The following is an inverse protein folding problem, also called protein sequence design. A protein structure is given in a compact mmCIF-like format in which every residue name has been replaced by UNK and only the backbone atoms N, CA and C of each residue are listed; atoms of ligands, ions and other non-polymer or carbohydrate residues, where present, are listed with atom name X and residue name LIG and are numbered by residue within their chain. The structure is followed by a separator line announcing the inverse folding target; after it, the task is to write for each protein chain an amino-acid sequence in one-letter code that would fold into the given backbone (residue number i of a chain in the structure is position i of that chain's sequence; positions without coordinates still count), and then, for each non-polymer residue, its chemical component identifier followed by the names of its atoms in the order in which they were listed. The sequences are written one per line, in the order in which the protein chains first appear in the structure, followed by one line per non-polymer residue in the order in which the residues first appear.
data_IF_618235033642
#
_entry.id   IF_618235033642
#
_cell.length_a   1.000
_cell.length_b   1.000
_cell.length_c   1.000
_cell.angle_alpha   90.00
_cell.angle_beta   90.00
_cell.angle_gamma   90.00
#
_symmetry.space_group_name_H-M   'P 1'
#
loop_
_entity.id
_entity.type
_entity.pdbx_description
1 polymer ?
#
# COMPACT_ATOMS: atom_id res chain seq x y z
N UNK A 1 1.31 3.01 32.22
CA UNK A 1 2.51 3.62 31.48
C UNK A 1 2.37 2.27 30.38
N UNK A 2 2.37 2.77 29.36
CA UNK A 2 2.65 1.92 28.13
C UNK A 2 3.57 0.92 27.77
N UNK A 3 3.67 -0.33 27.93
CA UNK A 3 4.72 -1.22 27.72
C UNK A 3 5.03 -1.41 26.45
N UNK A 4 5.89 -0.35 25.95
CA UNK A 4 6.27 -0.52 24.53
C UNK A 4 7.81 -1.29 24.82
N UNK A 5 7.89 -2.14 23.50
CA UNK A 5 9.20 -2.91 22.82
C UNK A 5 9.39 -2.95 21.68
N UNK A 6 10.57 -3.33 21.60
CA UNK A 6 10.89 -3.37 20.22
C UNK A 6 11.25 -4.35 19.29
N UNK A 7 10.70 -4.39 18.11
CA UNK A 7 11.31 -5.56 16.98
C UNK A 7 11.91 -5.27 15.94
N UNK A 8 12.34 -6.38 15.53
CA UNK A 8 13.20 -6.61 14.24
C UNK A 8 12.96 -7.82 13.39
N UNK A 9 12.51 -7.51 12.18
CA UNK A 9 12.53 -8.44 11.34
C UNK A 9 13.24 -8.42 10.12
N UNK A 10 13.69 -9.49 8.94
CA UNK A 10 13.97 -9.43 7.58
C UNK A 10 12.70 -9.31 7.00
N UNK A 11 12.97 -8.20 6.18
CA UNK A 11 11.89 -7.82 5.22
C UNK A 11 12.63 -7.88 3.53
N UNK A 12 11.39 -7.41 2.67
CA UNK A 12 12.30 -7.29 1.26
C UNK A 12 11.31 -6.26 0.70
N UNK A 13 11.80 -5.82 -0.28
CA UNK A 13 11.53 -4.56 -1.35
C UNK A 13 11.93 -5.14 -2.71
N UNK A 14 11.15 -5.29 -3.62
CA UNK A 14 11.78 -5.12 -5.13
C UNK A 14 12.43 -4.19 -5.97
N UNK A 15 13.17 -3.18 -4.59
CA UNK A 15 14.65 -2.49 -4.91
C UNK A 15 15.48 -2.38 -3.49
N UNK A 16 16.56 -2.38 -4.03
CA UNK A 16 17.84 -2.24 -3.01
C UNK A 16 18.10 -1.01 -2.34
N UNK A 17 18.13 -1.36 -0.72
CA UNK A 17 17.91 -0.47 -0.12
C UNK A 17 19.25 0.16 -0.10
N UNK A 18 20.13 1.19 0.41
CA UNK A 18 21.24 1.25 0.37
C UNK A 18 21.69 2.63 1.32
N UNK A 19 20.50 3.20 1.91
CA UNK A 19 20.42 4.48 2.98
C UNK A 19 19.41 4.01 3.57
N UNK A 20 19.60 4.28 5.40
CA UNK A 20 18.61 4.10 6.09
C UNK A 20 17.33 5.11 5.93
N UNK A 21 16.27 4.79 6.75
CA UNK A 21 15.58 5.27 6.71
C UNK A 21 14.33 5.30 8.41
N UNK A 22 14.65 6.60 9.08
CA UNK A 22 13.74 6.48 10.44
C UNK A 22 13.05 7.38 10.94
N UNK A 23 12.02 6.78 11.28
CA UNK A 23 10.76 7.81 11.86
C UNK A 23 10.57 7.19 13.29
N UNK A 24 9.69 8.26 13.99
CA UNK A 24 9.36 7.55 15.74
C UNK A 24 8.88 6.32 15.73
N UNK A 25 8.13 5.15 14.90
CA UNK A 25 7.56 4.31 14.42
C UNK A 25 8.17 3.28 14.37
N UNK A 26 9.34 3.51 13.14
CA UNK A 26 10.04 2.29 12.86
C UNK A 26 11.33 3.09 12.24
N UNK A 27 12.20 1.88 12.14
CA UNK A 27 13.23 2.31 10.81
C UNK A 27 13.69 0.96 10.57
N UNK A 28 13.87 1.62 8.78
CA UNK A 28 14.54 0.51 8.05
C UNK A 28 16.07 0.57 7.53
N UNK A 29 16.74 -0.76 7.69
CA UNK A 29 18.15 -0.83 7.76
C UNK A 29 18.75 -1.24 6.72
N UNK A 30 20.12 -1.12 5.93
CA UNK A 30 20.20 -1.69 4.74
C UNK A 30 20.74 -2.95 5.28
N UNK A 31 20.38 -3.72 4.41
CA UNK A 31 21.47 -5.38 4.80
C UNK A 31 22.40 -5.71 3.75
N UNK A 32 23.48 -5.14 3.91
CA UNK A 32 24.48 -4.80 3.08
C UNK A 32 25.07 -6.40 2.96
N UNK A 33 25.41 -7.48 3.80
CA UNK A 33 25.72 -8.59 3.98
C UNK A 33 24.85 -9.56 4.63
N UNK A 34 24.23 -10.37 3.18
CA UNK A 34 23.10 -11.44 3.42
C UNK A 34 23.49 -12.71 2.32
N UNK A 35 23.16 -13.84 2.59
CA UNK A 35 23.86 -14.82 1.85
C UNK A 35 22.92 -14.74 0.54
N UNK A 36 23.95 -15.06 0.08
CA UNK A 36 23.86 -14.94 -1.42
C UNK A 36 23.13 -14.01 -2.48
N UNK A 37 24.28 -12.49 -1.79
CA UNK A 37 24.47 -11.45 -2.12
C UNK A 37 24.64 -11.34 -3.69
N UNK A 38 25.84 -12.01 -4.15
CA UNK A 38 26.14 -12.44 -5.16
C UNK A 38 25.20 -12.79 -6.82
N UNK A 39 24.06 -13.16 -5.71
CA UNK A 39 23.07 -14.29 -6.77
C UNK A 39 21.80 -12.88 -7.25
N UNK A 40 21.52 -12.42 -8.87
CA UNK A 40 20.71 -11.45 -9.26
C UNK A 40 19.49 -12.71 -8.73
N UNK A 41 18.82 -11.32 -7.71
CA UNK A 41 17.47 -11.32 -7.42
C UNK A 41 16.77 -10.15 -7.64
N UNK A 42 15.56 -10.26 -7.73
CA UNK A 42 14.21 -9.49 -7.70
C UNK A 42 13.94 -9.09 -6.73
N UNK A 43 14.38 -9.79 -5.28
CA UNK A 43 14.01 -8.93 -3.96
C UNK A 43 14.90 -8.99 -3.29
N UNK A 44 14.91 -7.51 -2.14
CA UNK A 44 16.23 -7.42 -1.71
C UNK A 44 16.18 -7.04 -0.34
N UNK A 45 17.02 -7.88 0.68
CA UNK A 45 16.43 -8.17 2.28
C UNK A 45 17.06 -6.50 2.64
N UNK A 46 16.01 -6.53 3.46
CA UNK A 46 16.70 -5.27 4.78
C UNK A 46 16.28 -5.43 6.17
N UNK A 47 16.39 -4.96 7.32
CA UNK A 47 16.16 -5.22 8.41
C UNK A 47 15.21 -3.92 8.56
N UNK A 48 13.52 -4.96 9.04
CA UNK A 48 12.61 -3.73 9.96
C UNK A 48 12.79 -3.63 11.18
N UNK A 49 13.09 -2.36 11.81
CA UNK A 49 13.08 -2.55 13.26
C UNK A 49 11.59 -1.51 13.82
N UNK A 50 10.74 -2.16 14.63
CA UNK A 50 9.27 -1.33 14.72
C UNK A 50 9.29 -0.96 16.03
N UNK A 51 8.30 -0.18 16.81
CA UNK A 51 7.64 -0.93 17.78
C UNK A 51 6.32 -1.32 17.70
N UNK A 52 6.48 -1.80 19.46
CA UNK A 52 4.91 -2.48 19.92
C UNK A 52 4.42 -1.85 20.86
N UNK A 53 3.04 -1.38 20.77
CA UNK A 53 2.46 -0.33 22.50
C UNK A 53 1.68 -2.06 22.96
N UNK A 54 2.27 -2.84 23.68
CA UNK A 54 1.52 -3.98 24.35
C UNK A 54 0.06 -3.73 24.75
N UNK A 55 -0.14 -2.46 24.84
CA UNK A 55 -1.62 -2.27 25.46
C UNK A 55 -2.63 -2.26 24.16
N UNK A 56 -2.23 -1.87 23.11
CA UNK A 56 -2.79 -1.83 21.81
C UNK A 56 -2.93 -3.70 21.43
N UNK A 57 -2.30 -4.88 22.24
CA UNK A 57 -2.91 -6.24 21.83
C UNK A 57 -3.63 -7.13 22.28
N UNK A 58 -5.09 -7.07 21.17
CA UNK A 58 -6.17 -7.74 21.40
C UNK A 58 -5.96 -9.54 21.14
N UNK A 59 -6.22 -9.44 22.61
CA UNK A 59 -5.95 -10.91 22.87
C UNK A 59 -7.48 -11.68 22.87
N UNK A 60 -7.31 -12.84 22.24
CA UNK A 60 -8.63 -13.46 21.52
C UNK A 60 -9.33 -13.79 22.69
N UNK A 61 -10.66 -13.35 22.66
CA UNK A 61 -12.14 -13.74 23.33
C UNK A 61 -11.44 -15.32 23.83
N UNK A 62 -12.27 -15.83 24.48
CA UNK A 62 -12.38 -17.61 25.59
C UNK A 62 -13.04 -18.37 24.23
N UNK A 63 -13.98 -18.03 22.78
CA UNK A 63 -14.56 -18.64 22.23
C UNK A 63 -13.99 -19.18 20.62
N UNK A 64 -13.09 -18.07 20.72
CA UNK A 64 -12.41 -18.06 19.22
C UNK A 64 -11.51 -19.23 18.74
N UNK A 65 -11.69 -20.16 18.68
CA UNK A 65 -10.74 -20.78 17.46
C UNK A 65 -10.39 -21.90 18.53
N UNK A 66 -9.59 -21.66 19.74
CA UNK A 66 -8.52 -22.71 20.49
C UNK A 66 -9.04 -23.14 21.73
N UNK A 67 -10.31 -23.61 21.91
CA UNK A 67 -10.41 -24.04 22.96
C UNK A 67 -9.47 -25.15 23.67
N UNK A 68 -8.31 -25.95 22.89
CA UNK A 68 -7.78 -26.69 23.54
C UNK A 68 -6.32 -25.76 24.33
N UNK A 69 -6.39 -24.97 23.79
CA UNK A 69 -4.81 -24.26 24.24
C UNK A 69 -4.50 -23.27 25.57
N UNK A 70 -3.86 -23.65 26.51
CA UNK A 70 -3.65 -23.25 28.05
C UNK A 70 -3.43 -21.79 27.56
N UNK A 71 -3.84 -20.75 28.60
CA UNK A 71 -3.98 -19.46 28.51
C UNK A 71 -2.74 -18.67 28.06
N UNK A 72 -1.53 -19.20 28.22
CA UNK A 72 0.15 -18.84 28.11
C UNK A 72 0.02 -18.68 26.44
N UNK A 73 -0.31 -20.48 25.93
CA UNK A 73 -0.40 -20.38 24.56
C UNK A 73 -1.31 -19.24 23.45
N UNK A 74 -2.28 -18.94 23.94
CA UNK A 74 -3.47 -18.00 23.72
C UNK A 74 -2.64 -16.32 23.41
N UNK A 75 -2.00 -16.12 24.66
CA UNK A 75 -1.29 -14.43 24.63
C UNK A 75 0.21 -14.97 24.24
N UNK A 76 0.67 -15.36 24.04
CA UNK A 76 1.88 -15.84 22.77
C UNK A 76 1.17 -15.71 21.41
N UNK A 77 0.16 -16.32 21.40
CA UNK A 77 -0.47 -16.05 20.10
C UNK A 77 -1.24 -14.99 19.59
N UNK A 78 -1.53 -14.38 20.54
CA UNK A 78 -2.20 -13.06 20.28
C UNK A 78 -1.24 -11.71 20.01
N UNK A 79 0.06 -11.73 21.08
CA UNK A 79 0.95 -11.46 20.78
C UNK A 79 1.72 -11.69 19.34
N UNK A 80 2.03 -12.97 18.95
CA UNK A 80 2.53 -12.89 17.76
C UNK A 80 2.23 -12.48 16.70
N UNK A 81 0.34 -12.34 17.09
CA UNK A 81 -0.39 -12.03 15.65
C UNK A 81 -0.16 -10.32 15.67
N UNK A 82 -0.51 -10.04 16.75
CA UNK A 82 -0.12 -8.28 16.90
C UNK A 82 1.11 -7.71 16.50
N UNK A 83 2.26 -8.16 16.54
CA UNK A 83 3.76 -8.16 15.99
C UNK A 83 3.26 -8.10 14.51
N UNK A 84 2.88 -9.17 14.16
CA UNK A 84 2.86 -9.69 12.97
C UNK A 84 2.28 -8.46 12.07
N UNK A 85 0.96 -8.27 12.66
CA UNK A 85 0.02 -7.38 11.50
C UNK A 85 0.75 -5.86 11.80
N UNK A 86 1.17 -5.66 13.20
CA UNK A 86 2.01 -3.94 13.01
C UNK A 86 3.06 -4.50 11.51
N UNK A 87 3.94 -5.42 11.30
CA UNK A 87 5.28 -5.23 10.96
C UNK A 87 4.48 -5.02 9.51
N UNK A 88 3.15 -5.95 9.04
CA UNK A 88 2.27 -6.16 7.55
C UNK A 88 1.80 -4.60 7.30
N UNK A 89 1.50 -3.67 8.16
CA UNK A 89 1.08 -2.61 8.00
C UNK A 89 1.52 -1.48 7.74
N UNK A 90 2.92 -1.70 8.36
CA UNK A 90 4.48 -0.84 8.62
C UNK A 90 4.80 -0.59 6.95
N UNK A 91 4.65 -2.08 6.59
CA UNK A 91 5.14 -2.29 5.04
C UNK A 91 4.47 -2.21 4.03
N UNK A 92 2.64 -2.16 4.48
CA UNK A 92 1.92 -1.72 3.75
C UNK A 92 1.93 0.28 2.93
N UNK A 93 1.81 0.36 4.06
CA UNK A 93 2.20 1.79 4.24
C UNK A 93 3.46 2.08 4.00
N UNK A 94 4.87 1.92 4.23
CA UNK A 94 6.15 2.08 2.61
C UNK A 94 5.70 1.85 1.49
N UNK A 95 5.09 0.38 1.04
CA UNK A 95 4.01 0.41 -0.37
C UNK A 95 3.37 1.51 -0.88
N UNK A 96 3.04 1.93 -0.07
CA UNK A 96 1.99 3.36 -0.72
C UNK A 96 2.71 4.39 -0.95
N UNK A 97 3.63 4.85 0.22
CA UNK A 97 4.46 5.90 0.48
C UNK A 97 5.56 6.17 -0.62
N UNK A 98 5.95 4.98 -1.12
CA UNK A 98 7.10 4.47 -2.16
C UNK A 98 6.19 3.80 -3.47
N UNK A 99 7.36 4.13 -4.64
CA UNK A 99 7.53 3.06 -5.98
C UNK A 99 7.32 1.39 -5.39
N UNK A 100 7.66 1.17 -5.00
CA UNK A 100 8.20 -0.35 -4.88
C UNK A 100 7.05 -1.09 -3.65
N UNK A 101 7.22 -2.49 -3.76
CA UNK A 101 6.53 -3.29 -2.81
C UNK A 101 7.60 -3.64 -1.91
N UNK A 102 7.17 -3.85 -0.88
CA UNK A 102 7.74 -4.12 0.60
C UNK A 102 6.60 -5.00 1.20
N UNK A 103 7.21 -5.92 1.39
CA UNK A 103 7.13 -7.49 1.98
C UNK A 103 7.44 -7.97 2.68
N UNK A 104 6.96 -9.46 3.33
CA UNK A 104 7.73 -10.59 4.00
C UNK A 104 7.01 -11.50 3.15
N UNK A 105 7.84 -13.01 2.96
CA UNK A 105 7.78 -14.07 2.40
C UNK A 105 6.90 -14.87 3.45
N UNK A 106 5.60 -15.06 2.72
CA UNK A 106 4.40 -16.08 3.78
C UNK A 106 4.81 -17.28 3.94
N UNK A 107 4.94 -18.02 4.81
CA UNK A 107 5.35 -19.17 5.27
C UNK A 107 4.42 -20.45 5.10
N UNK A 108 2.92 -19.88 4.33
CA UNK A 108 1.68 -21.14 4.14
C UNK A 108 2.02 -21.33 2.38
N UNK A 109 3.00 -19.84 2.05
CA UNK A 109 3.24 -20.21 0.30
C UNK A 109 4.39 -21.42 0.07
N UNK A 110 4.15 -22.32 -0.36
CA UNK A 110 5.03 -23.38 -0.98
C UNK A 110 5.29 -23.32 -1.85
N UNK A 111 6.56 -23.49 -2.79
CA UNK A 111 7.03 -23.48 -4.25
C UNK A 111 8.38 -24.68 -4.61
N UNK A 112 8.36 -24.56 -5.51
CA UNK A 112 9.59 -26.18 -5.70
C UNK A 112 10.39 -24.70 -6.36
N UNK A 113 12.04 -24.77 -5.82
CA UNK A 113 12.98 -24.29 -5.24
C UNK A 113 14.16 -24.93 -6.36
N UNK A 114 14.99 -24.55 -6.83
CA UNK A 114 16.59 -24.97 -7.16
C UNK A 114 17.22 -23.71 -6.16
N UNK A 115 18.77 -25.01 -5.88
CA UNK A 115 19.49 -24.16 -5.44
C UNK A 115 20.71 -23.54 -6.22
N UNK A 116 20.62 -22.49 -5.99
CA UNK A 116 21.72 -21.57 -7.02
C UNK A 116 22.98 -21.53 -6.94
N UNK A 117 23.27 -22.11 -5.43
CA UNK A 117 24.96 -22.28 -5.05
C UNK A 117 25.23 -23.62 -5.32
N UNK A 118 24.32 -24.33 -5.58
CA UNK A 118 24.87 -25.65 -6.30
C UNK A 118 26.00 -25.65 -7.52
N UNK A 119 27.09 -26.35 -6.50
CA UNK A 119 28.32 -26.83 -7.14
C UNK A 119 28.75 -27.75 -8.28
N UNK A 120 27.71 -28.66 -7.93
CA UNK A 120 27.42 -30.17 -8.36
C UNK A 120 26.65 -29.77 -9.40
N UNK A 121 26.64 -30.93 -10.41
CA UNK A 121 24.99 -31.11 -11.46
C UNK A 121 23.70 -31.74 -10.46
N UNK A 122 24.74 -32.94 -9.33
CA UNK A 122 23.45 -33.62 -8.28
C UNK A 122 23.41 -32.25 -7.59
N UNK A 123 23.58 -31.28 -6.82
CA UNK A 123 22.68 -30.20 -6.08
C UNK A 123 21.86 -29.47 -7.08
N UNK A 124 21.92 -29.50 -8.44
CA UNK A 124 21.60 -28.49 -8.74
C UNK A 124 19.74 -29.43 -9.04
N UNK A 125 18.88 -29.74 -7.69
CA UNK A 125 17.74 -30.42 -7.69
C UNK A 125 16.73 -29.63 -7.50
N UNK A 126 15.53 -30.00 -8.22
CA UNK A 126 14.28 -29.11 -7.88
C UNK A 126 13.97 -29.92 -6.08
N UNK A 127 13.50 -28.77 -5.32
CA UNK A 127 13.37 -29.12 -4.17
C UNK A 127 11.52 -28.38 -4.27
N UNK A 128 10.88 -29.22 -3.09
CA UNK A 128 9.65 -28.42 -2.91
C UNK A 128 9.72 -28.11 -1.41
N UNK A 129 9.14 -26.53 -0.86
CA UNK A 129 9.80 -26.10 0.23
C UNK A 129 8.80 -24.91 0.45
N UNK A 130 8.89 -24.71 1.94
CA UNK A 130 7.98 -23.07 2.00
C UNK A 130 8.98 -21.90 1.77
N UNK A 131 8.53 -20.93 1.37
CA UNK A 131 9.02 -19.81 0.83
C UNK A 131 9.48 -18.91 2.20
N UNK A 132 10.54 -19.34 2.82
CA UNK A 132 10.85 -18.56 3.73
C UNK A 132 12.33 -18.22 3.91
N UNK A 133 12.87 -16.75 4.41
CA UNK A 133 14.20 -16.71 3.92
C UNK A 133 14.76 -16.89 6.34
N UNK A 134 15.70 -17.45 5.66
CA UNK A 134 16.69 -17.82 6.90
C UNK A 134 17.94 -17.45 6.82
N UNK A 135 18.64 -16.60 7.60
CA UNK A 135 20.21 -16.36 7.25
C UNK A 135 20.80 -16.43 8.88
N UNK A 136 21.56 -17.64 8.81
CA UNK A 136 21.90 -18.02 10.90
C UNK A 136 22.87 -16.97 11.24
N UNK A 137 23.13 -15.78 10.16
CA UNK A 137 24.30 -15.10 10.45
C UNK A 137 23.50 -13.92 11.64
N UNK A 138 22.61 -13.84 11.29
CA UNK A 138 21.36 -12.99 11.89
C UNK A 138 20.43 -13.13 12.68
N UNK A 139 20.84 -14.99 13.59
CA UNK A 139 19.50 -15.00 14.73
C UNK A 139 20.18 -14.19 15.70
N UNK A 140 21.47 -14.46 15.88
CA UNK A 140 21.76 -13.62 17.38
C UNK A 140 21.05 -11.72 17.88
N UNK A 141 21.37 -11.55 16.10
CA UNK A 141 21.47 -10.26 15.71
C UNK A 141 19.61 -9.69 15.87
N UNK A 142 18.45 -10.76 15.92
CA UNK A 142 17.00 -10.71 16.22
C UNK A 142 16.75 -9.50 17.04
N UNK A 143 17.38 -9.55 18.20
CA UNK A 143 16.95 -8.98 19.67
C UNK A 143 17.55 -7.93 19.68
N UNK A 144 16.17 -7.06 19.90
CA UNK A 144 16.76 -5.51 20.43
C UNK A 144 15.99 -5.09 21.30
N UNK A 145 16.53 -4.25 22.17
CA UNK A 145 16.05 -3.46 23.62
C UNK A 145 15.47 -2.01 22.86
N UNK A 146 16.52 -1.31 22.10
CA UNK A 146 15.79 0.03 21.24
C UNK A 146 16.37 -0.13 20.05
N UNK A 147 15.96 1.09 19.09
CA UNK A 147 16.14 1.32 18.08
C UNK A 147 17.92 1.08 17.77
N UNK A 148 18.24 0.46 16.55
CA UNK A 148 19.94 0.59 16.26
C UNK A 148 19.94 1.80 16.39
N UNK A 149 21.50 2.67 16.83
CA UNK A 149 21.88 3.55 16.58
C UNK A 149 22.65 3.39 15.29
N UNK A 150 22.23 4.27 14.31
CA UNK A 150 22.65 4.74 12.58
C UNK A 150 23.09 5.72 12.44
N UNK A 151 24.71 5.32 11.96
CA UNK A 151 25.92 6.64 12.09
C UNK A 151 25.89 6.90 10.37
N UNK A 152 25.16 6.34 9.41
CA UNK A 152 24.92 6.36 7.88
C UNK A 152 23.83 7.91 7.43
N UNK A 153 24.09 7.97 6.82
CA UNK A 153 23.21 8.91 5.55
C UNK A 153 22.04 8.36 5.56
N UNK A 154 20.93 9.21 5.78
CA UNK A 154 19.49 8.45 5.41
C UNK A 154 19.21 9.06 4.01
N UNK A 155 18.06 7.88 4.04
CA UNK A 155 17.50 8.06 2.23
C UNK A 155 17.33 9.78 2.09
N UNK A 156 17.84 10.37 1.12
CA UNK A 156 17.77 11.37 0.87
C UNK A 156 16.13 12.01 -0.08
N UNK A 157 15.64 12.50 0.44
CA UNK A 157 14.14 13.28 -0.29
C UNK A 157 14.10 13.83 -1.56
N UNK A 158 12.56 13.14 -2.06
CA UNK A 158 13.12 13.75 -3.64
C UNK A 158 11.57 14.64 -3.24
N UNK A 159 11.20 15.94 -3.79
CA UNK A 159 10.60 16.59 -3.96
C UNK A 159 8.84 16.36 -3.91
N UNK A 160 8.39 16.24 -3.14
CA UNK A 160 6.82 15.50 -3.21
C UNK A 160 5.80 15.37 -4.64
N UNK A 161 6.03 16.87 -5.46
CA UNK A 161 5.43 16.66 -6.69
C UNK A 161 6.46 15.94 -7.60
N UNK A 162 7.16 16.05 -7.55
CA UNK A 162 7.72 15.11 -8.54
C UNK A 162 8.49 13.61 -8.38
N UNK A 163 7.99 13.16 -7.11
CA UNK A 163 7.90 11.86 -6.56
C UNK A 163 7.01 11.25 -7.42
N UNK A 164 5.74 11.81 -7.44
CA UNK A 164 4.93 10.97 -8.10
C UNK A 164 4.33 11.56 -10.06
N UNK A 165 4.91 12.13 -10.30
CA UNK A 165 4.81 12.64 -11.66
C UNK A 165 5.89 12.24 -12.70
N UNK A 166 6.87 11.60 -12.19
CA UNK A 166 7.89 11.02 -12.85
C UNK A 166 8.40 9.62 -12.34
N UNK A 167 7.37 9.22 -12.00
CA UNK A 167 7.87 7.86 -11.44
C UNK A 167 8.64 6.86 -11.94
N UNK A 168 10.23 6.41 -11.03
CA UNK A 168 11.37 5.49 -11.72
C UNK A 168 10.68 3.73 -11.00
N UNK A 169 9.53 3.35 -12.34
CA UNK A 169 8.90 2.13 -11.65
C UNK A 169 9.26 0.60 -12.39
N UNK A 170 10.75 1.02 -13.24
CA UNK A 170 11.18 -0.18 -13.99
C UNK A 170 12.76 -0.03 -14.00
N UNK A 171 13.25 0.59 -12.76
CA UNK A 171 14.26 0.56 -11.89
C UNK A 171 15.38 1.05 -13.33
N UNK A 172 15.16 1.56 -14.14
CA UNK A 172 15.70 2.09 -15.33
C UNK A 172 17.53 3.08 -14.88
N UNK A 173 17.17 3.94 -13.69
CA UNK A 173 18.13 4.44 -13.01
C UNK A 173 19.14 4.26 -12.38
N UNK A 174 18.97 2.27 -12.06
CA UNK A 174 19.94 2.21 -11.39
C UNK A 174 19.83 3.19 -9.56
N UNK A 175 18.81 3.63 -9.67
CA UNK A 175 18.81 4.79 -8.67
C UNK A 175 18.72 3.96 -7.39
N UNK A 176 18.76 4.75 -5.87
CA UNK A 176 18.94 4.53 -4.88
C UNK A 176 17.11 4.36 -4.37
N UNK A 177 16.52 3.43 -3.44
CA UNK A 177 15.16 3.85 -2.77
C UNK A 177 15.21 5.53 -2.33
N UNK A 178 14.06 6.18 -2.90
CA UNK A 178 14.23 7.26 -2.33
C UNK A 178 11.99 7.35 -2.19
N UNK A 179 12.13 8.38 -1.09
CA UNK A 179 11.00 8.59 -0.28
C UNK A 179 10.61 10.62 -0.81
N UNK A 180 9.45 10.51 -0.89
CA UNK A 180 9.04 11.87 -0.95
C UNK A 180 9.63 12.96 0.75
N UNK A 181 9.74 14.28 0.28
CA UNK A 181 10.04 14.88 1.52
C UNK A 181 8.64 15.34 2.63
N UNK A 182 7.95 14.63 2.30
CA UNK A 182 6.61 14.59 3.23
C UNK A 182 6.34 13.10 4.11
N UNK A 183 7.15 12.04 3.82
CA UNK A 183 6.95 10.76 3.98
C UNK A 183 7.14 10.56 5.84
N UNK A 184 8.26 11.70 6.46
CA UNK A 184 8.59 11.63 7.81
C UNK A 184 6.89 11.86 8.45
N UNK A 185 6.39 13.48 7.74
CA UNK A 185 5.11 13.84 8.61
C UNK A 185 4.08 13.23 8.18
N UNK A 186 3.77 11.93 7.01
CA UNK A 186 2.58 11.38 6.71
C UNK A 186 2.93 10.14 8.15
N UNK A 187 3.53 9.33 8.38
CA UNK A 187 3.81 8.57 9.40
C UNK A 187 3.48 8.97 10.92
N UNK A 188 3.84 10.41 11.02
CA UNK A 188 3.62 11.44 12.37
C UNK A 188 2.00 11.73 12.34
N UNK A 189 0.99 11.94 11.18
CA UNK A 189 0.19 12.33 11.17
C UNK A 189 -0.96 10.84 11.17
N UNK A 190 -1.03 9.95 10.51
CA UNK A 190 -1.54 8.43 10.43
C UNK A 190 -2.11 8.75 12.06
N UNK A 191 -1.84 8.55 12.84
CA UNK A 191 -2.38 8.37 14.46
C UNK A 191 -3.31 9.33 14.79
N UNK A 192 -3.05 10.30 14.33
CA UNK A 192 -4.36 11.18 14.44
C UNK A 192 -5.52 11.00 13.27
N UNK A 193 -5.62 10.10 12.73
CA UNK A 193 -7.18 9.40 11.97
C UNK A 193 -8.23 9.22 13.15
N UNK A 194 -9.47 9.69 13.33
CA UNK A 194 -9.91 9.27 13.80
C UNK A 194 -10.79 7.57 13.61
N UNK A 195 -11.45 6.85 13.93
CA UNK A 195 -11.86 5.53 13.56
C UNK A 195 -12.35 5.88 12.15
N UNK A 196 -13.44 6.57 12.11
CA UNK A 196 -14.48 6.40 10.92
C UNK A 196 -12.99 6.19 9.79
N UNK A 197 -12.33 7.91 9.55
CA UNK A 197 -11.17 7.69 8.91
C UNK A 197 -9.98 6.76 8.63
N UNK A 198 -9.60 6.39 10.13
CA UNK A 198 -8.85 5.68 9.72
C UNK A 198 -9.50 3.65 9.40
N UNK A 199 -10.50 3.88 9.31
CA UNK A 199 -11.33 2.22 8.67
C UNK A 199 -11.50 2.73 6.87
N UNK A 200 -11.82 3.94 6.39
CA UNK A 200 -11.66 4.03 5.06
C UNK A 200 -9.99 4.18 4.87
N UNK A 201 -9.25 4.53 5.42
CA UNK A 201 -7.44 4.62 4.92
C UNK A 201 -6.97 3.33 4.78
N UNK A 202 -7.74 2.87 5.61
CA UNK A 202 -7.17 1.10 5.98
C UNK A 202 -7.83 0.03 4.66
N UNK A 203 -9.15 0.71 4.26
CA UNK A 203 -9.50 -0.11 3.04
C UNK A 203 -8.72 0.85 1.58
N UNK A 204 -8.55 1.47 1.40
CA UNK A 204 -7.75 2.06 0.32
C UNK A 204 -6.25 1.73 0.24
N UNK A 205 -5.58 1.60 1.37
CA UNK A 205 -4.48 1.60 1.74
C UNK A 205 -4.37 -0.25 1.31
N UNK A 206 -4.95 -1.25 1.82
CA UNK A 206 -5.16 -2.36 1.50
C UNK A 206 -5.36 -2.80 -0.46
N UNK A 207 -6.15 -1.97 -0.38
CA UNK A 207 -6.58 -1.79 -2.35
C UNK A 207 -5.14 -1.81 -2.93
N UNK A 208 -4.65 -0.45 -2.59
CA UNK A 208 -3.52 -0.01 -2.93
C UNK A 208 -2.21 -1.23 -3.47
N UNK A 209 -2.07 -1.78 -1.76
CA UNK A 209 -1.38 -2.85 -1.76
C UNK A 209 -1.59 -4.16 -2.35
N UNK A 210 -2.72 -4.41 -2.90
CA UNK A 210 -3.42 -5.18 -3.63
C UNK A 210 -2.96 -5.25 -5.11
N UNK A 211 -3.48 -4.13 -5.61
CA UNK A 211 -3.38 -3.93 -6.60
C UNK A 211 -1.78 -3.98 -7.27
N UNK A 212 -1.24 -3.26 -6.44
CA UNK A 212 0.40 -2.89 -6.56
C UNK A 212 1.22 -4.41 -6.74
N UNK A 213 1.03 -5.63 -5.64
CA UNK A 213 1.13 -6.98 -5.93
C UNK A 213 0.18 -7.49 -7.05
N UNK A 214 -0.63 -7.29 -7.47
CA UNK A 214 -0.89 -7.96 -8.54
C UNK A 214 -0.48 -6.92 -10.04
N UNK A 215 0.36 -5.86 -9.86
CA UNK A 215 0.38 -5.20 -10.99
C UNK A 215 1.19 -5.45 -12.07
N UNK A 216 2.01 -6.75 -12.16
CA UNK A 216 2.36 -7.38 -13.48
C UNK A 216 1.76 -8.48 -14.03
N UNK A 217 1.24 -8.77 -13.16
CA UNK A 217 0.16 -10.36 -13.32
C UNK A 217 -0.69 -10.39 -14.10
N UNK A 218 -1.93 -9.57 -13.36
CA UNK A 218 -3.33 -9.21 -13.51
C UNK A 218 -3.75 -7.88 -13.77
N UNK A 219 -3.29 -7.19 -14.51
CA UNK A 219 -2.98 -5.94 -14.78
C UNK A 219 -4.54 -5.47 -14.90
N UNK A 220 -6.25 -5.47 -15.22
CA UNK A 220 -6.96 -4.99 -15.31
C UNK A 220 -6.93 -4.71 -13.48
N UNK A 221 -7.28 -5.77 -13.23
CA UNK A 221 -7.29 -6.55 -11.43
C UNK A 221 -6.80 -5.38 -10.69
N UNK A 222 -5.46 -5.09 -10.91
CA UNK A 222 -4.40 -4.32 -10.31
C UNK A 222 -5.05 -2.29 -10.93
N UNK A 223 -5.61 -2.22 -11.95
CA UNK A 223 -6.30 -0.92 -12.17
C UNK A 223 -7.44 -0.58 -11.38
N UNK A 224 -8.17 -1.79 -10.94
CA UNK A 224 -9.53 -1.90 -10.46
C UNK A 224 -9.27 -1.65 -9.37
N UNK A 225 -7.98 -2.19 -8.65
CA UNK A 225 -7.77 -1.66 -7.22
C UNK A 225 -7.34 -0.73 -6.90
N UNK A 226 -6.43 0.38 -7.42
CA UNK A 226 -6.58 1.13 -7.80
C UNK A 226 -7.77 2.25 -7.61
N UNK A 227 -8.33 1.88 -9.02
CA UNK A 227 -9.65 3.34 -8.68
C UNK A 227 -10.65 2.89 -7.60
N UNK A 228 -10.57 1.67 -7.02
CA UNK A 228 -11.62 1.46 -6.16
C UNK A 228 -11.02 1.87 -5.03
N UNK A 229 -9.63 2.34 -4.81
CA UNK A 229 -9.42 2.58 -3.16
C UNK A 229 -9.34 4.47 -2.95
N UNK A 230 -9.88 5.25 -4.23
CA UNK A 230 -10.17 6.49 -4.80
C UNK A 230 -11.05 6.23 -4.54
N UNK A 231 -12.12 5.36 -5.14
CA UNK A 231 -13.58 5.25 -4.52
C UNK A 231 -14.33 5.03 -2.80
N UNK A 232 -13.04 4.85 -2.29
CA UNK A 232 -13.17 4.07 -0.69
C UNK A 232 -12.65 5.88 -0.26
N UNK A 233 -11.91 6.21 -0.60
CA UNK A 233 -11.67 7.62 0.02
C UNK A 233 -12.58 8.58 -0.23
N UNK A 234 -13.14 8.69 -1.26
CA UNK A 234 -14.14 9.49 -2.15
C UNK A 234 -15.35 9.52 -1.13
N UNK A 235 -15.68 8.09 -0.66
CA UNK A 235 -17.36 7.72 -0.05
C UNK A 235 -17.07 7.88 1.52
N UNK A 236 -15.62 8.52 1.57
CA UNK A 236 -15.50 9.32 3.80
C UNK A 236 -15.79 10.39 3.27
N UNK A 237 -15.00 11.16 2.31
CA UNK A 237 -15.06 13.19 1.99
C UNK A 237 -17.21 13.05 1.78
N UNK A 238 -17.53 12.08 0.86
CA UNK A 238 -19.00 12.08 1.08
C UNK A 238 -19.96 11.94 2.17
N UNK A 239 -19.49 11.12 3.37
CA UNK A 239 -19.56 11.04 4.91
C UNK A 239 -19.76 11.97 5.23
N UNK A 240 -18.48 13.25 5.63
CA UNK A 240 -17.68 13.94 5.82
C UNK A 240 -18.33 15.00 6.20
N UNK A 241 -18.66 15.20 4.79
CA UNK A 241 -19.19 16.40 4.13
C UNK A 241 -21.35 16.13 3.81
N UNK A 242 -21.74 14.83 4.80
CA UNK A 242 -23.38 15.26 4.57
C UNK A 242 -23.60 14.62 3.26
N UNK A 243 -23.08 14.21 2.08
CA UNK A 243 -23.38 14.23 1.05
C UNK A 243 -24.67 12.95 0.70
N UNK A 244 -25.75 14.03 0.89
CA UNK A 244 -27.02 12.64 0.64
C UNK A 244 -27.72 12.36 -0.41
N UNK A 245 -27.45 11.11 -0.80
CA UNK A 245 -28.03 10.22 -2.14
C UNK A 245 -28.92 9.19 -1.27
N UNK A 246 -30.53 9.98 -1.86
CA UNK A 246 -31.77 9.55 -1.36
C UNK A 246 -31.78 8.30 -2.06
N UNK A 247 -32.06 6.91 -2.38
CA UNK A 247 -32.38 5.39 -2.75
C UNK A 247 -34.07 5.70 -2.55
N UNK A 248 -35.00 5.79 -3.74
CA UNK A 248 -36.15 5.01 -4.21
C UNK A 248 -36.43 3.72 -3.53
N UNK A 249 -35.46 3.47 -3.89
CA UNK A 249 -35.45 1.75 -3.60
C UNK A 249 -34.04 1.07 -3.35
N UNK A 250 -33.53 0.58 -2.24
CA UNK A 250 -31.92 0.15 -2.10
C UNK A 250 -31.70 -1.14 -2.89
N UNK A 251 -32.63 -1.91 -3.28
CA UNK A 251 -32.69 -3.05 -3.95
C UNK A 251 -31.73 -3.24 -5.77
N UNK A 252 -33.06 -2.11 -5.56
CA UNK A 252 -31.75 -1.25 -7.74
C UNK A 252 -31.32 -0.11 -7.64
N UNK A 253 -31.53 0.26 -6.77
CA UNK A 253 -30.04 1.45 -6.44
C UNK A 253 -30.95 2.83 -7.37
N UNK A 254 -32.39 3.13 -7.70
CA UNK A 254 -33.10 4.12 -7.76
C UNK A 254 -32.53 4.98 -7.51
N UNK A 255 -32.81 6.34 -7.90
CA UNK A 255 -32.36 7.73 -7.20
C UNK A 255 -33.45 8.45 -7.23
N UNK A 256 -33.67 9.01 -5.98
CA UNK A 256 -35.17 10.26 -5.55
C UNK A 256 -34.17 10.95 -5.19
N UNK A 257 -33.34 11.30 -4.67
CA UNK A 257 -32.71 12.41 -4.79
C UNK A 257 -30.98 12.89 -4.95
N UNK A 258 -30.52 13.70 -5.50
CA UNK A 258 -28.96 13.66 -5.23
C UNK A 258 -28.52 15.12 -5.53
N UNK A 259 -27.68 15.57 -4.67
CA UNK A 259 -26.59 16.73 -4.84
C UNK A 259 -26.36 17.01 -6.00
N UNK A 260 -26.55 15.67 -7.11
CA UNK A 260 -26.14 16.29 -8.61
C UNK A 260 -27.01 15.57 -9.18
N UNK A 261 -27.36 16.69 -10.10
CA UNK A 261 -28.43 16.80 -11.33
C UNK A 261 -27.81 16.35 -12.90
N UNK A 262 -28.48 15.66 -13.75
CA UNK A 262 -28.23 15.81 -15.39
C UNK A 262 -28.42 17.25 -15.49
N UNK A 263 -27.00 17.69 -16.81
CA UNK A 263 -27.22 19.03 -16.91
C UNK A 263 -28.39 18.68 -18.25
N UNK A 264 -28.87 17.94 -18.78
CA UNK A 264 -29.63 17.48 -20.11
C UNK A 264 -31.25 17.81 -19.56
N UNK A 265 -31.45 16.72 -18.66
CA UNK A 265 -32.84 16.29 -18.22
C UNK A 265 -33.14 16.98 -16.91
N UNK A 266 -32.40 17.34 -15.71
CA UNK A 266 -32.09 17.59 -14.55
C UNK A 266 -32.42 16.62 -14.07
N UNK A 267 -32.36 15.28 -13.91
CA UNK A 267 -32.83 14.30 -13.03
C UNK A 267 -31.52 14.12 -12.15
N UNK A 268 -31.69 13.27 -10.72
CA UNK A 268 -30.71 13.04 -9.95
C UNK A 268 -29.90 12.31 -10.47
N UNK A 269 -28.64 12.00 -10.36
CA UNK A 269 -27.18 11.20 -10.90
C UNK A 269 -26.68 10.93 -9.53
N UNK A 270 -25.84 9.60 -9.87
CA UNK A 270 -25.66 9.01 -8.75
C UNK A 270 -23.96 9.80 -8.60
N UNK A 271 -23.69 10.54 -9.00
CA UNK A 271 -22.62 11.54 -8.86
C UNK A 271 -21.12 11.08 -8.71
N UNK A 272 -20.82 9.84 -8.67
CA UNK A 272 -19.53 9.14 -8.07
C UNK A 272 -18.55 9.58 -9.25
N UNK A 273 -18.77 9.78 -9.88
CA UNK A 273 -17.81 10.19 -11.09
C UNK A 273 -17.39 11.49 -10.94
N UNK A 274 -18.69 12.36 -10.89
CA UNK A 274 -18.35 13.79 -10.13
C UNK A 274 -17.21 13.92 -8.39
N UNK A 275 -17.85 12.63 -7.70
CA UNK A 275 -17.22 12.92 -6.61
C UNK A 275 -15.56 12.60 -6.02
N UNK A 276 -15.43 11.50 -7.30
CA UNK A 276 -14.18 11.21 -7.52
C UNK A 276 -13.43 12.25 -7.87
N UNK A 277 -13.96 13.38 -9.22
CA UNK A 277 -13.37 14.30 -9.53
C UNK A 277 -12.99 15.23 -8.47
N UNK A 278 -14.06 15.30 -7.74
CA UNK A 278 -14.12 16.31 -6.68
C UNK A 278 -13.14 15.93 -5.11
N UNK A 279 -12.79 14.74 -5.27
CA UNK A 279 -11.90 14.01 -4.45
C UNK A 279 -10.79 14.55 -5.28
N UNK A 280 -10.16 14.20 -6.30
CA UNK A 280 -9.04 14.17 -6.64
C UNK A 280 -8.23 15.50 -7.04
N UNK A 281 -9.73 16.75 -7.53
CA UNK A 281 -9.19 17.84 -7.49
C UNK A 281 -8.78 18.15 -6.20
N UNK A 282 -9.53 18.41 -4.79
CA UNK A 282 -9.12 18.69 -3.72
C UNK A 282 -7.57 17.83 -3.95
N UNK A 283 -7.06 16.97 -3.55
CA UNK A 283 -6.20 16.20 -3.17
C UNK A 283 -4.98 15.89 -4.33
N UNK A 284 -5.01 16.13 -5.83
CA UNK A 284 -4.21 16.03 -6.84
C UNK A 284 -4.02 17.89 -7.18
N UNK A 285 -4.83 17.85 -8.36
CA UNK A 285 -4.86 19.47 -9.07
C UNK A 285 -6.20 19.44 -9.45
N UNK A 286 -6.20 20.88 -9.62
CA UNK A 286 -7.78 21.57 -10.08
C UNK A 286 -7.81 22.16 -11.81
N UNK A 287 -6.36 21.92 -12.29
CA UNK A 287 -6.12 21.84 -13.92
C UNK A 287 -6.98 21.40 -14.73
N UNK A 288 -7.42 21.89 -15.75
CA UNK A 288 -8.24 21.23 -17.03
C UNK A 288 -7.35 20.08 -17.35
N UNK A 289 -6.51 20.27 -17.85
CA UNK A 289 -5.80 19.02 -18.34
C UNK A 289 -5.82 17.53 -16.98
N UNK A 290 -5.93 17.79 -16.04
CA UNK A 290 -6.12 16.75 -15.01
C UNK A 290 -7.65 16.42 -15.17
N UNK A 291 -8.60 16.91 -15.18
CA UNK A 291 -9.69 16.55 -15.55
C UNK A 291 -10.14 15.78 -16.44
N UNK A 292 -9.27 16.10 -17.68
CA UNK A 292 -9.82 14.86 -18.80
C UNK A 292 -9.00 13.70 -18.15
N UNK A 293 -8.10 13.66 -17.88
CA UNK A 293 -6.89 12.11 -17.42
C UNK A 293 -8.54 11.11 -16.38
N UNK A 294 -8.70 12.14 -15.45
CA UNK A 294 -9.96 11.71 -14.19
C UNK A 294 -11.03 11.09 -15.42
N UNK A 295 -11.72 11.41 -16.09
CA UNK A 295 -12.48 10.67 -16.89
C UNK A 295 -12.11 9.97 -17.81
N UNK A 296 -10.90 9.88 -17.83
CA UNK A 296 -10.42 8.43 -18.80
C UNK A 296 -10.30 7.47 -17.88
N UNK A 297 -9.57 7.93 -16.61
CA UNK A 297 -9.39 6.49 -15.61
C UNK A 297 -11.26 5.85 -15.32
N UNK A 298 -11.57 6.68 -15.44
CA UNK A 298 -12.97 6.14 -14.72
C UNK A 298 -13.67 5.45 -16.27
N UNK A 299 -14.16 6.21 -17.00
CA UNK A 299 -14.52 5.31 -18.08
C UNK A 299 -13.56 3.66 -18.31
N UNK A 300 -12.47 4.28 -18.46
CA UNK A 300 -11.77 2.54 -18.30
C UNK A 300 -11.85 1.93 -17.33
N UNK A 301 -12.57 2.31 -15.69
CA UNK A 301 -12.89 1.30 -14.87
C UNK A 301 -14.39 0.66 -15.08
N UNK A 302 -15.03 1.56 -15.67
CA UNK A 302 -16.70 1.54 -16.10
C UNK A 302 -16.54 0.06 -17.15
N UNK A 303 -15.62 0.33 -17.99
CA UNK A 303 -14.90 -0.94 -19.01
C UNK A 303 -15.07 -2.11 -18.86
N UNK A 304 -14.00 -2.07 -17.94
CA UNK A 304 -13.38 -3.10 -17.15
C UNK A 304 -14.19 -4.02 -16.64
N UNK A 305 -14.37 -3.52 -15.67
CA UNK A 305 -15.96 -3.49 -14.77
C UNK A 305 -17.19 -4.23 -15.10
N UNK A 306 -18.42 -3.51 -16.12
CA UNK A 306 -19.42 -3.63 -16.66
C UNK A 306 -19.42 -4.30 -18.10
N UNK A 307 -18.55 -3.67 -19.20
CA UNK A 307 -18.85 -4.13 -20.08
C UNK A 307 -17.51 -5.47 -20.61
N UNK A 308 -17.50 -6.09 -19.37
CA UNK A 308 -16.97 -7.63 -19.90
C UNK A 308 -15.37 -7.60 -20.43
N UNK A 309 -14.71 -6.52 -19.99
CA UNK A 309 -13.13 -5.99 -20.37
C UNK A 309 -12.23 -6.81 -18.88
N UNK A 310 -12.55 -7.45 -18.05
CA UNK A 310 -11.81 -7.70 -16.96
C UNK A 310 -11.37 -8.87 -17.52
N UNK A 311 -12.07 -10.04 -18.29
CA UNK A 311 -11.32 -11.16 -18.54
C UNK A 311 -10.44 -10.96 -19.84
N UNK A 312 -10.76 -9.92 -20.60
CA UNK A 312 -10.41 -9.90 -22.26
C UNK A 312 -9.07 -9.36 -22.33
N UNK A 313 -8.68 -8.04 -21.15
CA UNK A 313 -7.96 -7.55 -20.83
C UNK A 313 -6.13 -8.06 -20.52
N UNK A 314 -6.45 -8.89 -19.30
CA UNK A 314 -5.17 -9.60 -19.07
C UNK A 314 -4.41 -10.29 -20.21
N UNK A 315 -5.49 -11.19 -20.96
CA UNK A 315 -4.94 -11.81 -22.07
C UNK A 315 -4.79 -10.41 -23.09
N UNK A 316 -5.36 -9.18 -23.20
CA UNK A 316 -5.66 -8.28 -24.14
C UNK A 316 -4.45 -7.31 -24.11
N UNK A 317 -2.91 -7.54 -23.63
CA UNK A 317 -1.56 -6.97 -24.29
C UNK A 317 -2.13 -7.29 -25.74
N UNK A 318 -2.38 -6.73 -26.16
CA UNK A 318 -2.40 -6.75 -28.11
C UNK A 318 -0.87 -6.73 -28.38
N UNK A 319 -0.42 -8.12 -28.42
CA UNK A 319 1.05 -8.11 -28.88
C UNK A 319 1.24 -7.69 -30.65
N UNK A 320 -0.05 -7.15 -31.45
CA UNK A 320 0.05 -6.77 -32.61
C UNK A 320 -0.33 -5.54 -32.93
N UNK A 321 -0.74 -4.68 -31.28
CA UNK A 321 -0.36 -3.35 -31.07
C UNK A 321 0.65 -3.07 -30.15
N UNK A 322 1.88 -2.35 -30.13
CA UNK A 322 2.67 -2.02 -29.30
C UNK A 322 2.18 -0.28 -28.90
N UNK A 323 1.65 0.35 -29.43
CA UNK A 323 1.32 1.56 -29.02
C UNK A 323 0.30 1.30 -27.99
N UNK A 324 -0.72 0.88 -28.15
CA UNK A 324 -2.60 0.45 -27.30
C UNK A 324 -1.83 -0.47 -26.51
N UNK A 325 -0.98 -0.90 -26.11
CA UNK A 325 -0.24 -1.52 -24.97
C UNK A 325 0.23 -0.30 -24.25
N UNK A 326 1.02 0.49 -24.64
CA UNK A 326 1.83 1.57 -23.64
C UNK A 326 1.27 2.22 -23.20
N UNK A 327 -0.46 2.62 -24.52
CA UNK A 327 -0.96 3.66 -23.72
C UNK A 327 -1.81 2.62 -22.34
N UNK A 328 -2.38 1.96 -22.34
CA UNK A 328 -2.59 0.72 -21.25
C UNK A 328 -1.58 0.96 -20.00
N UNK A 329 -0.38 0.52 -20.32
CA UNK A 329 0.62 0.54 -19.26
C UNK A 329 0.60 1.89 -18.55
N UNK A 330 0.69 3.01 -19.22
CA UNK A 330 0.70 4.29 -18.92
C UNK A 330 -0.74 5.09 -18.33
N UNK A 331 -1.81 4.27 -18.66
CA UNK A 331 -2.90 4.48 -17.97
C UNK A 331 -3.17 4.03 -16.26
N UNK A 332 -2.59 2.63 -16.47
CA UNK A 332 -2.31 1.74 -14.87
C UNK A 332 -1.11 1.97 -13.87
N UNK A 333 -0.18 2.87 -14.54
CA UNK A 333 1.01 3.51 -13.94
C UNK A 333 -0.12 5.08 -13.29
N UNK A 334 -0.44 5.45 -14.18
CA UNK A 334 -1.41 6.90 -13.48
C UNK A 334 -2.44 6.82 -12.64
N UNK A 335 -3.03 5.81 -12.91
CA UNK A 335 -4.38 5.29 -11.63
C UNK A 335 -3.80 4.57 -10.27
N UNK A 336 -2.24 3.91 -10.32
CA UNK A 336 -1.41 3.90 -9.12
C UNK A 336 -0.99 4.88 -8.71
N UNK A 337 -0.48 6.28 -9.40
CA UNK A 337 0.25 7.09 -9.02
C UNK A 337 -0.66 7.99 -8.23
N UNK A 338 -1.92 8.03 -9.14
CA UNK A 338 -2.86 9.04 -8.42
C UNK A 338 -3.52 8.46 -6.95
N UNK A 339 -3.88 6.72 -7.12
CA UNK A 339 -4.46 6.63 -5.57
C UNK A 339 -3.50 6.83 -4.19
N UNK A 340 -2.32 6.29 -4.76
CA UNK A 340 -0.88 6.55 -3.85
C UNK A 340 -0.72 8.21 -3.28
N UNK A 341 -0.38 9.23 -4.24
CA UNK A 341 -0.54 10.50 -3.97
C UNK A 341 -1.50 11.02 -3.24
N UNK A 342 -3.30 10.76 -3.70
CA UNK A 342 -4.40 11.04 -3.35
C UNK A 342 -4.43 10.83 -1.61
N UNK A 343 -3.71 9.71 -1.45
CA UNK A 343 -4.05 8.97 -0.02
C UNK A 343 -2.84 9.55 0.87
N UNK A 344 -1.82 9.88 -0.21
CA UNK A 344 -0.41 10.79 1.02
C UNK A 344 -1.34 11.72 1.43
N UNK A 345 -1.46 12.80 0.38
CA UNK A 345 -2.63 14.39 0.64
C UNK A 345 -3.43 14.35 1.39
N UNK A 346 -4.34 12.96 1.41
CA UNK A 346 -5.55 12.95 2.27
C UNK A 346 -4.98 13.68 3.44
N UNK A 347 -4.02 12.39 4.45
CA UNK A 347 -3.41 12.66 5.51
C UNK A 347 -2.62 13.70 5.92
N UNK A 348 -1.74 13.99 5.02
CA UNK A 348 -0.93 15.44 5.01
C UNK A 348 -1.59 16.78 5.22
N UNK A 349 -2.73 17.20 4.40
CA UNK A 349 -3.76 18.07 4.28
C UNK A 349 -4.58 18.09 5.07
N UNK A 350 -5.33 16.82 5.85
CA UNK A 350 -6.60 16.90 6.71
C UNK A 350 -5.95 17.56 8.11
N UNK A 351 -4.84 16.93 8.77
CA UNK A 351 -4.69 16.62 9.79
C UNK A 351 -3.73 17.77 9.66
N UNK A 352 -2.94 18.64 8.84
CA UNK A 352 -2.47 20.30 8.68
C UNK A 352 -3.72 21.28 9.14
N UNK A 353 -5.04 20.72 8.38
CA UNK A 353 -6.46 21.50 8.54
C UNK A 353 -6.38 21.66 10.04
N UNK A 354 -6.35 20.41 10.46
CA UNK A 354 -7.18 20.00 11.89
C UNK A 354 -6.40 20.81 13.21
N UNK A 355 -5.07 20.82 12.88
CA UNK A 355 -4.07 21.85 13.55
C UNK A 355 -3.89 23.09 12.98
N UNK A 356 -3.77 23.40 12.34
CA UNK A 356 -3.93 24.87 11.69
C UNK A 356 -5.68 25.40 12.80
N UNK A 357 -6.80 24.70 12.73
CA UNK A 357 -7.91 25.28 13.32
C UNK A 357 -8.07 25.36 14.82
N UNK A 358 -6.74 24.30 15.27
CA UNK A 358 -7.24 23.97 17.21
C UNK A 358 -6.40 25.56 17.42
N UNK A 359 -5.18 25.83 16.91
CA UNK A 359 -4.72 27.10 17.24
C UNK A 359 -4.68 28.32 16.92
N UNK A 360 -6.22 28.43 16.45
CA UNK A 360 -7.09 29.43 15.94
C UNK A 360 -8.20 29.95 17.08
N UNK A 361 -8.29 28.77 17.96
CA UNK A 361 -9.43 28.70 19.03
C UNK A 361 -8.26 28.94 20.60
#
# INVERSE_FOLDING_TARGET
MSEIYYKRAVCFCEKKIKKPFSCYLFQIIPLTNYIDSDIPTNHFPFLLEYKIDKNNVIYYSYEDVFESFGKDTKDFLSELSHETNTMNYILKLLTVVSNFNFFTYNVNEHAWFINLNAKTEEEISCRYGAKIYIDANLKDKMFIADFTKIDEEEIEPQKHSEYYTAPDLDNEKNNELTFSEFTKKFFEYIPELDELQKKYFDSALTLINNGSRIRKTMKSLSFLAFISSIEAMTTLEGKINKVTIDFECNSCQTIKTSTYSCKKCGRPIWGISQQIKLYLEKYLSSAEKFKTIINKLYSRRSQIAHAGGLFTSDEFFDWDNPETREQHNLELIAAMQYSKMSLVNYVLSNINEKRTSSDRK
#
